data_IF_718949327717
#
_entry.id   IF_718949327717
#
_cell.length_a   1.000
_cell.length_b   1.000
_cell.length_c   1.000
_cell.angle_alpha   90.00
_cell.angle_beta   90.00
_cell.angle_gamma   90.00
#
_symmetry.space_group_name_H-M   'P 1'
#
loop_
_entity.id
_entity.type
_entity.pdbx_description
1 polymer ?
#
# COMPACT_ATOMS: atom_id res chain seq x y z
N UNK A 1 -8.24 -9.75 -22.77
CA UNK A 1 -8.93 -9.67 -21.98
C UNK A 1 -8.92 -11.31 -22.26
N UNK A 2 -8.89 -11.30 -20.24
CA UNK A 2 -8.50 -12.41 -19.44
C UNK A 2 -9.73 -12.88 -18.76
N UNK A 3 -11.06 -12.88 -19.48
CA UNK A 3 -12.28 -13.42 -18.95
C UNK A 3 -12.95 -14.53 -19.29
N UNK A 4 -12.07 -15.79 -20.24
CA UNK A 4 -12.27 -17.10 -19.94
C UNK A 4 -11.83 -17.76 -19.39
N UNK A 5 -10.84 -17.58 -18.15
CA UNK A 5 -10.17 -18.68 -17.33
C UNK A 5 -11.39 -19.24 -16.00
N UNK A 6 -12.76 -18.57 -16.16
CA UNK A 6 -13.27 -19.52 -14.93
C UNK A 6 -14.48 -19.81 -15.46
N UNK A 7 -14.45 -20.67 -16.72
CA UNK A 7 -15.68 -21.21 -17.08
C UNK A 7 -15.29 -23.05 -16.26
N UNK A 8 -15.94 -23.28 -14.57
CA UNK A 8 -16.17 -24.49 -14.50
C UNK A 8 -17.11 -25.17 -15.54
N UNK A 9 -16.52 -26.03 -16.38
CA UNK A 9 -17.27 -27.43 -17.15
C UNK A 9 -17.23 -28.19 -15.82
N UNK A 10 -18.32 -28.41 -15.33
CA UNK A 10 -18.98 -29.33 -14.81
C UNK A 10 -18.84 -30.72 -15.17
N UNK A 11 -18.03 -31.63 -15.59
CA UNK A 11 -18.28 -33.08 -15.70
C UNK A 11 -18.44 -34.02 -15.14
N UNK A 12 -19.85 -34.47 -14.86
CA UNK A 12 -20.09 -35.18 -13.77
C UNK A 12 -19.56 -36.68 -14.17
N UNK A 13 -18.79 -37.79 -13.61
CA UNK A 13 -18.52 -39.26 -13.91
C UNK A 13 -17.55 -39.42 -13.97
N UNK A 14 -17.79 -40.36 -12.76
CA UNK A 14 -16.14 -41.11 -12.69
C UNK A 14 -14.52 -40.42 -12.35
N UNK A 15 -14.65 -40.09 -10.59
CA UNK A 15 -12.53 -39.63 -10.97
C UNK A 15 -11.81 -40.72 -11.38
N UNK A 16 -11.69 -39.92 -13.02
CA UNK A 16 -10.05 -39.96 -13.78
C UNK A 16 -9.08 -39.22 -12.80
N UNK A 17 -8.50 -40.12 -12.04
CA UNK A 17 -7.25 -39.89 -11.02
C UNK A 17 -5.88 -39.82 -12.16
N UNK A 18 -5.98 -38.68 -12.82
CA UNK A 18 -4.80 -38.08 -13.32
C UNK A 18 -3.30 -39.40 -13.24
N UNK A 19 -2.58 -39.68 -13.86
CA UNK A 19 -0.89 -40.45 -13.97
C UNK A 19 -0.12 -39.08 -12.41
N UNK A 20 -0.86 -38.02 -12.57
CA UNK A 20 -0.40 -36.76 -11.74
C UNK A 20 -0.92 -36.85 -10.37
N UNK A 21 -2.04 -36.81 -10.50
CA UNK A 21 -2.64 -37.36 -9.11
C UNK A 21 -2.25 -38.48 -8.08
N UNK A 22 -2.30 -39.73 -8.84
CA UNK A 22 -2.08 -40.97 -8.61
C UNK A 22 -0.62 -41.34 -8.12
N UNK A 23 0.51 -40.48 -9.05
CA UNK A 23 1.82 -40.19 -8.77
C UNK A 23 2.23 -39.59 -7.27
N UNK A 24 1.54 -38.32 -7.27
CA UNK A 24 1.52 -37.60 -6.29
C UNK A 24 0.86 -38.03 -5.19
N UNK A 25 0.03 -39.07 -5.10
CA UNK A 25 -0.94 -39.66 -3.23
C UNK A 25 0.74 -40.61 -3.09
N UNK A 26 1.17 -40.93 -4.06
CA UNK A 26 2.02 -42.33 -3.56
C UNK A 26 3.70 -41.58 -2.99
N UNK A 27 3.85 -40.67 -3.45
CA UNK A 27 4.82 -39.98 -2.81
C UNK A 27 4.45 -39.02 -1.43
N UNK A 28 3.14 -38.66 -1.57
CA UNK A 28 2.73 -38.00 -0.07
C UNK A 28 2.29 -39.02 0.33
N UNK A 29 2.00 -40.24 0.56
CA UNK A 29 2.03 -41.73 1.33
C UNK A 29 3.41 -41.87 1.92
N UNK A 30 4.52 -41.86 0.60
CA UNK A 30 5.41 -42.52 1.39
C UNK A 30 6.43 -41.35 2.24
N UNK A 31 5.85 -40.35 2.24
CA UNK A 31 6.76 -38.71 3.31
C UNK A 31 6.12 -39.19 4.23
N UNK A 32 5.06 -39.65 4.61
CA UNK A 32 4.34 -39.29 5.73
C UNK A 32 4.36 -40.48 6.52
N UNK A 33 4.73 -41.47 5.66
CA UNK A 33 5.38 -43.34 6.21
C UNK A 33 6.55 -42.75 7.12
N UNK A 34 7.67 -42.18 6.32
CA UNK A 34 8.81 -42.07 6.40
C UNK A 34 8.72 -40.38 8.06
N UNK A 35 7.70 -40.20 7.57
CA UNK A 35 7.88 -38.68 8.79
C UNK A 35 7.70 -39.38 10.19
N UNK A 36 6.93 -40.75 9.97
CA UNK A 36 6.12 -41.86 11.25
C UNK A 36 7.51 -42.27 11.78
N UNK A 37 8.16 -42.94 10.96
CA UNK A 37 9.49 -44.14 11.07
C UNK A 37 10.29 -43.49 11.63
N UNK A 38 10.59 -42.24 11.55
CA UNK A 38 12.08 -41.28 11.62
C UNK A 38 13.00 -42.22 10.60
N UNK A 39 12.79 -42.52 9.58
CA UNK A 39 13.78 -43.17 8.58
C UNK A 39 13.66 -42.45 7.45
N UNK A 40 14.80 -41.46 6.96
CA UNK A 40 14.89 -40.74 5.78
C UNK A 40 14.68 -41.06 4.55
N UNK A 41 13.67 -40.47 3.23
CA UNK A 41 12.90 -41.50 2.07
C UNK A 41 14.43 -41.51 1.49
N UNK A 42 14.89 -43.25 1.46
CA UNK A 42 16.26 -43.47 0.67
C UNK A 42 15.44 -43.80 -0.53
N UNK A 43 15.40 -43.37 -0.88
CA UNK A 43 14.58 -43.13 -2.81
C UNK A 43 15.96 -42.93 -3.55
N UNK A 44 16.77 -43.87 -4.62
CA UNK A 44 17.81 -44.09 -5.45
C UNK A 44 17.72 -42.58 -6.22
N UNK A 45 19.03 -41.88 -6.41
CA UNK A 45 18.77 -40.52 -6.69
C UNK A 45 18.07 -40.46 -8.15
N UNK A 46 18.52 -41.66 -9.28
CA UNK A 46 17.74 -41.60 -10.18
C UNK A 46 16.23 -41.59 -10.40
N UNK A 47 15.87 -42.23 -9.35
CA UNK A 47 14.18 -42.19 -9.48
C UNK A 47 13.73 -40.88 -8.88
N UNK A 48 14.38 -40.29 -7.62
CA UNK A 48 14.17 -38.95 -8.00
C UNK A 48 14.14 -37.94 -9.02
N UNK A 49 15.56 -38.00 -9.93
CA UNK A 49 15.46 -37.09 -10.92
C UNK A 49 13.93 -37.33 -11.94
N UNK A 50 13.98 -39.18 -12.12
CA UNK A 50 12.61 -39.52 -12.74
C UNK A 50 11.37 -38.86 -12.52
N UNK A 51 11.02 -38.52 -11.35
CA UNK A 51 9.67 -38.15 -10.61
C UNK A 51 9.75 -36.30 -10.62
N UNK A 52 10.72 -35.74 -10.56
CA UNK A 52 11.09 -34.43 -10.96
C UNK A 52 10.97 -33.93 -12.58
N UNK A 53 11.76 -35.04 -12.84
CA UNK A 53 11.24 -34.53 -14.65
C UNK A 53 10.04 -35.11 -15.35
N UNK A 54 9.36 -35.75 -14.30
CA UNK A 54 8.13 -36.31 -14.56
C UNK A 54 7.11 -35.19 -14.12
N UNK A 55 7.03 -34.71 -13.22
CA UNK A 55 6.36 -32.92 -12.52
C UNK A 55 6.64 -31.91 -13.25
N UNK A 56 8.23 -31.83 -13.63
CA UNK A 56 8.29 -30.91 -14.37
C UNK A 56 8.08 -30.77 -16.06
N UNK A 57 7.89 -31.73 -16.34
CA UNK A 57 7.45 -32.09 -17.86
C UNK A 57 6.44 -31.72 -17.90
N UNK A 58 5.35 -31.48 -17.38
CA UNK A 58 3.73 -31.31 -17.09
C UNK A 58 3.71 -29.74 -17.47
N UNK A 59 4.72 -28.76 -17.10
CA UNK A 59 4.05 -27.93 -16.64
C UNK A 59 3.75 -26.92 -16.14
N UNK A 60 2.27 -26.82 -16.85
CA UNK A 60 1.07 -25.79 -16.28
C UNK A 60 -0.68 -26.99 -16.55
N UNK A 61 -0.32 -28.17 -15.06
CA UNK A 61 -1.97 -28.80 -14.95
C UNK A 61 -3.12 -27.64 -15.33
N UNK A 62 -4.28 -28.59 -15.94
CA UNK A 62 -4.73 -27.80 -16.74
C UNK A 62 -6.29 -27.53 -15.52
N UNK A 63 -5.92 -27.58 -14.26
CA UNK A 63 -6.52 -27.88 -12.62
C UNK A 63 -5.68 -27.71 -11.70
N UNK A 64 -6.41 -26.77 -10.92
CA UNK A 64 -6.15 -25.84 -9.79
C UNK A 64 -5.81 -27.75 -8.48
N UNK A 65 -6.53 -28.33 -8.78
CA UNK A 65 -6.36 -29.85 -7.44
C UNK A 65 -5.02 -30.32 -8.32
N UNK A 66 -4.70 -30.32 -9.35
CA UNK A 66 -3.47 -30.81 -9.99
C UNK A 66 -2.26 -30.10 -10.13
N UNK A 67 -2.52 -29.28 -9.92
CA UNK A 67 -1.60 -27.79 -9.36
C UNK A 67 -1.31 -28.10 -8.08
N UNK A 68 -1.77 -27.80 -7.37
CA UNK A 68 -1.99 -28.34 -5.95
C UNK A 68 -0.70 -29.99 -5.95
N UNK A 69 -0.95 -31.04 -6.12
CA UNK A 69 -0.82 -32.07 -5.80
C UNK A 69 0.86 -32.13 -6.99
N UNK A 70 0.78 -31.29 -8.18
CA UNK A 70 2.41 -30.74 -8.40
C UNK A 70 3.58 -30.19 -7.34
N UNK A 71 2.73 -29.04 -6.95
CA UNK A 71 3.43 -28.44 -6.17
C UNK A 71 3.98 -29.34 -4.68
N UNK A 72 2.76 -29.73 -4.02
CA UNK A 72 2.94 -30.81 -2.59
C UNK A 72 4.18 -32.11 -2.76
N UNK A 73 4.01 -32.19 -4.18
CA UNK A 73 5.02 -33.78 -4.46
C UNK A 73 6.48 -32.85 -4.47
N UNK A 74 6.42 -31.88 -5.96
CA UNK A 74 8.10 -31.60 -5.83
C UNK A 74 8.93 -30.98 -4.36
N UNK A 75 7.57 -30.28 -3.28
CA UNK A 75 7.85 -29.80 -1.84
C UNK A 75 8.64 -31.34 -1.13
N UNK A 76 7.85 -32.50 -1.59
CA UNK A 76 8.23 -33.46 -0.56
C UNK A 76 9.50 -34.00 -1.24
N UNK A 77 9.81 -33.75 -2.70
CA UNK A 77 11.26 -34.64 -2.94
C UNK A 77 12.30 -33.21 -2.75
N UNK A 78 11.97 -32.21 -2.71
CA UNK A 78 12.85 -31.16 -1.86
C UNK A 78 13.23 -31.28 0.01
N UNK A 79 12.17 -31.87 0.30
CA UNK A 79 12.79 -32.20 2.05
C UNK A 79 13.70 -33.44 2.16
N UNK A 80 13.48 -34.03 0.96
CA UNK A 80 14.16 -35.34 0.98
C UNK A 80 15.81 -34.73 0.33
N UNK A 81 16.36 -33.93 0.76
CA UNK A 81 17.91 -33.57 0.66
C UNK A 81 18.77 -34.34 1.23
N UNK A 82 19.27 -35.55 0.72
CA UNK A 82 20.77 -35.73 0.56
C UNK A 82 21.84 -34.87 0.54
N UNK A 83 21.68 -34.21 2.51
CA UNK A 83 22.96 -33.19 2.47
C UNK A 83 24.40 -34.09 1.86
N UNK A 84 24.70 -33.86 1.07
CA UNK A 84 26.48 -34.37 1.02
C UNK A 84 27.00 -33.79 2.31
N UNK A 85 27.16 -34.62 3.31
CA UNK A 85 28.37 -33.63 4.46
C UNK A 85 29.95 -33.46 3.41
N UNK A 86 30.42 -32.57 3.17
CA UNK A 86 31.72 -32.53 2.97
C UNK A 86 32.87 -33.37 3.64
N UNK A 87 32.93 -33.74 2.66
CA UNK A 87 34.06 -34.97 3.02
C UNK A 87 34.77 -35.95 1.59
N UNK A 88 33.40 -36.28 0.77
CA UNK A 88 34.11 -36.80 -0.66
C UNK A 88 32.80 -36.60 -1.80
N UNK A 89 33.26 -36.16 -2.67
CA UNK A 89 32.71 -36.38 -4.42
C UNK A 89 32.48 -37.15 -4.77
N UNK A 90 31.64 -38.22 -5.00
CA UNK A 90 31.53 -39.23 -5.79
C UNK A 90 31.20 -39.24 -6.98
N UNK A 91 31.65 -39.28 -8.24
CA UNK A 91 31.58 -39.08 -9.80
C UNK A 91 31.49 -40.89 -10.32
N UNK A 92 29.96 -40.97 -11.09
CA UNK A 92 29.85 -41.90 -11.53
C UNK A 92 29.60 -42.13 -12.84
N UNK A 93 30.70 -42.76 -13.81
CA UNK A 93 29.93 -42.66 -15.14
C UNK A 93 30.09 -44.03 -15.84
N UNK A 94 28.60 -44.02 -16.71
CA UNK A 94 27.79 -44.89 -17.10
C UNK A 94 27.60 -44.62 -18.45
N UNK A 95 27.55 -45.54 -18.80
CA UNK A 95 26.79 -45.84 -20.49
C UNK A 95 25.40 -45.14 -20.63
N UNK A 96 25.09 -44.93 -21.63
CA UNK A 96 23.90 -44.64 -22.32
C UNK A 96 22.76 -45.32 -22.02
N UNK A 97 22.67 -46.45 -21.97
CA UNK A 97 22.09 -47.79 -21.41
C UNK A 97 22.52 -48.16 -20.15
N UNK A 98 23.16 -47.17 -18.96
CA UNK A 98 23.35 -47.46 -17.87
C UNK A 98 24.30 -48.73 -17.23
N UNK A 99 25.12 -49.23 -18.31
CA UNK A 99 26.21 -50.38 -18.04
C UNK A 99 27.38 -49.82 -17.54
N UNK A 100 28.37 -50.54 -16.70
CA UNK A 100 29.32 -50.47 -16.58
C UNK A 100 30.10 -50.07 -18.15
N UNK A 101 31.56 -49.01 -17.42
CA UNK A 101 32.24 -48.64 -18.78
C UNK A 101 33.71 -49.46 -18.72
N UNK A 102 34.69 -49.11 -19.39
CA UNK A 102 35.97 -49.82 -19.92
C UNK A 102 36.52 -48.79 -18.39
N UNK A 103 37.89 -49.75 -18.37
CA UNK A 103 38.88 -48.51 -17.72
C UNK A 103 39.36 -46.88 -17.96
N UNK A 104 38.91 -46.06 -17.29
CA UNK A 104 38.80 -44.97 -17.60
C UNK A 104 39.21 -43.60 -16.40
N UNK A 105 39.67 -42.65 -16.40
CA UNK A 105 40.41 -41.50 -16.05
C UNK A 105 39.54 -40.50 -16.14
N UNK A 106 38.46 -39.96 -14.85
CA UNK A 106 38.04 -39.23 -14.91
C UNK A 106 39.27 -37.86 -13.80
N UNK A 107 38.91 -36.30 -14.96
CA UNK A 107 39.68 -35.58 -14.61
C UNK A 107 38.73 -34.09 -14.48
N UNK A 108 39.53 -33.72 -13.20
CA UNK A 108 38.42 -32.34 -12.71
C UNK A 108 39.69 -31.54 -13.35
N UNK A 109 39.09 -30.78 -14.49
CA UNK A 109 39.86 -30.28 -15.54
C UNK A 109 40.11 -28.99 -15.12
N UNK A 110 38.66 -28.46 -14.22
CA UNK A 110 38.69 -26.85 -13.95
C UNK A 110 37.18 -26.90 -12.33
N UNK A 111 37.97 -25.99 -11.69
CA UNK A 111 36.23 -25.17 -11.36
C UNK A 111 36.24 -24.02 -11.52
N UNK A 112 35.60 -23.46 -11.91
CA UNK A 112 34.87 -21.67 -12.98
C UNK A 112 34.20 -21.36 -11.41
N UNK A 113 34.00 -20.00 -10.94
CA UNK A 113 33.05 -19.66 -10.22
C UNK A 113 31.65 -18.90 -11.15
N UNK A 114 30.69 -19.08 -10.80
CA UNK A 114 29.50 -18.46 -11.35
C UNK A 114 29.63 -16.86 -11.30
N UNK A 115 30.19 -16.64 -12.50
CA UNK A 115 30.63 -15.02 -12.63
C UNK A 115 31.68 -14.56 -12.53
N UNK A 116 32.79 -15.70 -12.76
CA UNK A 116 34.31 -15.04 -13.61
C UNK A 116 34.72 -16.47 -14.74
N UNK A 117 34.74 -15.60 -15.69
CA UNK A 117 34.94 -16.51 -16.83
C UNK A 117 36.77 -16.90 -16.92
N UNK A 118 37.22 -16.47 -16.52
CA UNK A 118 38.89 -16.33 -16.69
C UNK A 118 40.05 -16.86 -15.91
N UNK A 119 39.60 -17.45 -14.92
CA UNK A 119 40.56 -18.22 -14.19
C UNK A 119 40.08 -19.53 -13.11
N UNK A 120 40.69 -20.80 -13.48
CA UNK A 120 40.31 -22.10 -13.13
C UNK A 120 40.72 -22.04 -11.81
N UNK A 121 39.99 -22.21 -10.91
CA UNK A 121 40.67 -22.41 -9.33
C UNK A 121 41.31 -23.47 -9.04
N UNK A 122 40.88 -24.55 -9.95
CA UNK A 122 41.24 -25.57 -9.50
C UNK A 122 42.56 -26.10 -10.66
N UNK A 123 43.59 -26.54 -10.54
CA UNK A 123 44.17 -26.86 -11.71
C UNK A 123 43.88 -28.51 -11.36
N UNK A 124 44.15 -28.88 -13.33
CA UNK A 124 43.68 -30.22 -13.72
C UNK A 124 43.85 -31.31 -12.11
N UNK A 125 42.92 -32.26 -12.00
CA UNK A 125 43.26 -33.19 -10.84
C UNK A 125 42.73 -34.38 -11.39
N UNK A 126 43.14 -36.26 -11.46
CA UNK A 126 42.71 -36.93 -11.69
C UNK A 126 41.71 -37.79 -10.28
N UNK A 127 40.73 -38.00 -10.48
CA UNK A 127 39.68 -38.73 -9.57
C UNK A 127 40.22 -40.09 -9.33
N UNK A 128 40.31 -40.59 -7.62
CA UNK A 128 40.77 -41.59 -6.72
C UNK A 128 39.51 -43.04 -7.88
N UNK A 129 39.84 -43.59 -8.27
CA UNK A 129 39.05 -44.82 -8.71
C UNK A 129 38.91 -46.27 -7.40
N UNK A 130 37.75 -46.04 -6.71
CA UNK A 130 37.36 -47.07 -6.14
C UNK A 130 36.74 -48.47 -6.78
N UNK A 131 38.10 -49.27 -6.33
CA UNK A 131 37.87 -50.72 -7.33
C UNK A 131 36.36 -51.35 -6.48
N UNK A 132 35.90 -51.21 -4.93
CA UNK A 132 34.89 -51.76 -4.70
C UNK A 132 33.92 -51.18 -4.79
N UNK A 133 33.52 -49.45 -5.11
CA UNK A 133 32.35 -49.14 -5.23
C UNK A 133 32.14 -48.84 -6.83
N UNK A 134 33.27 -49.15 -7.72
CA UNK A 134 33.13 -48.48 -9.29
C UNK A 134 32.71 -46.91 -9.27
N UNK A 135 33.31 -45.71 -8.32
CA UNK A 135 33.17 -44.77 -8.37
C UNK A 135 34.85 -44.30 -8.59
N UNK A 136 34.52 -43.17 -8.94
CA UNK A 136 35.70 -41.85 -9.46
C UNK A 136 35.27 -40.79 -7.77
N UNK A 137 36.08 -40.83 -6.86
CA UNK A 137 36.05 -40.37 -5.41
C UNK A 137 37.11 -38.99 -5.30
N UNK A 138 36.51 -38.05 -5.36
CA UNK A 138 37.27 -37.18 -4.78
C UNK A 138 37.26 -36.57 -3.38
N UNK A 139 38.40 -37.28 -3.19
CA UNK A 139 38.47 -37.07 -1.32
C UNK A 139 38.71 -35.55 -0.79
N UNK A 140 39.28 -34.78 -1.31
CA UNK A 140 39.19 -33.14 -0.32
C UNK A 140 38.76 -31.88 -1.76
N UNK A 141 38.14 -31.80 -1.54
CA UNK A 141 37.77 -30.17 -1.87
C UNK A 141 38.65 -29.00 -2.06
N UNK A 142 39.11 -28.45 -3.48
CA UNK A 142 40.67 -27.82 -3.65
C UNK A 142 40.31 -26.57 -2.45
N UNK A 143 41.55 -26.31 -1.55
CA UNK A 143 41.51 -25.00 -0.43
C UNK A 143 41.17 -23.65 -1.40
N UNK A 144 40.99 -23.95 -2.95
CA UNK A 144 40.88 -22.36 -3.30
C UNK A 144 39.27 -22.28 -3.48
N UNK A 145 38.58 -23.30 -3.49
CA UNK A 145 37.08 -22.99 -3.43
C UNK A 145 36.30 -23.15 -2.34
N UNK A 146 36.03 -22.20 -2.14
CA UNK A 146 35.01 -21.46 -0.76
C UNK A 146 33.78 -21.33 -0.82
N UNK A 147 32.58 -21.27 -0.07
CA UNK A 147 31.44 -21.02 -0.07
C UNK A 147 30.58 -19.98 -1.38
N UNK A 148 29.86 -20.79 -1.78
CA UNK A 148 29.61 -19.90 -3.16
C UNK A 148 29.31 -21.26 -4.37
N UNK A 149 28.63 -20.21 -5.47
CA UNK A 149 28.29 -21.16 -6.70
C UNK A 149 29.18 -21.22 -7.56
N UNK A 150 29.56 -22.45 -7.67
CA UNK A 150 30.82 -23.11 -9.37
C UNK A 150 30.14 -23.94 -10.24
N UNK A 151 31.25 -23.95 -11.04
CA UNK A 151 30.91 -24.86 -12.33
C UNK A 151 31.97 -25.73 -12.02
N UNK A 152 32.15 -26.79 -12.11
CA UNK A 152 32.80 -27.97 -12.13
C UNK A 152 32.94 -28.58 -13.68
N UNK A 153 33.98 -28.72 -14.24
CA UNK A 153 34.23 -29.25 -15.66
C UNK A 153 35.01 -30.44 -15.33
N UNK A 154 34.08 -31.59 -15.81
CA UNK A 154 34.52 -33.08 -15.59
C UNK A 154 35.14 -33.28 -17.38
N UNK A 155 36.24 -34.05 -17.56
CA UNK A 155 36.84 -34.63 -18.86
C UNK A 155 37.25 -36.22 -18.41
N UNK A 156 36.59 -36.93 -19.11
CA UNK A 156 36.91 -38.48 -19.30
C UNK A 156 37.73 -38.91 -20.44
N UNK A 157 38.80 -40.16 -19.83
CA UNK A 157 40.09 -40.24 -20.11
C UNK A 157 39.86 -41.88 -20.61
N UNK A 158 40.29 -42.16 -21.74
CA UNK A 158 40.17 -43.67 -21.88
C UNK A 158 41.69 -43.96 -21.71
N UNK A 159 41.55 -45.56 -21.06
CA UNK A 159 43.16 -45.86 -20.83
C UNK A 159 43.97 -46.58 -21.98
N UNK A 160 42.86 -47.28 -23.20
CA UNK A 160 42.86 -47.56 -24.10
C UNK A 160 42.54 -47.24 -25.42
N UNK A 161 43.17 -47.00 -26.91
CA UNK A 161 42.91 -46.10 -27.44
C UNK A 161 41.88 -47.10 -28.79
N UNK A 162 41.97 -48.09 -28.47
CA UNK A 162 40.84 -48.90 -29.06
C UNK A 162 39.59 -48.73 -28.84
N UNK A 163 39.09 -48.60 -28.02
CA UNK A 163 38.24 -48.00 -26.96
C UNK A 163 37.26 -46.72 -27.54
N UNK A 164 38.10 -46.17 -28.25
CA UNK A 164 37.79 -45.01 -28.39
C UNK A 164 36.70 -44.75 -29.90
N UNK A 165 37.18 -45.99 -30.67
CA UNK A 165 36.24 -46.39 -31.74
C UNK A 165 34.56 -46.64 -31.58
N UNK A 166 34.36 -47.33 -30.29
CA UNK A 166 33.63 -47.99 -29.93
C UNK A 166 32.55 -47.26 -28.97
N UNK A 167 33.22 -46.48 -28.13
CA UNK A 167 32.73 -45.09 -27.31
C UNK A 167 32.97 -43.74 -27.40
N UNK A 168 31.64 -42.77 -28.13
CA UNK A 168 31.87 -41.58 -28.25
C UNK A 168 31.47 -40.71 -27.19
N UNK A 169 32.57 -40.08 -26.77
CA UNK A 169 32.86 -39.49 -25.44
C UNK A 169 32.53 -37.82 -25.74
N UNK A 170 31.86 -37.39 -24.72
CA UNK A 170 31.84 -35.65 -25.12
C UNK A 170 32.76 -34.92 -24.40
N UNK A 171 33.75 -33.74 -25.03
CA UNK A 171 34.62 -33.52 -24.34
C UNK A 171 34.66 -32.95 -23.08
N UNK A 172 33.78 -32.17 -22.75
CA UNK A 172 34.20 -32.24 -21.35
C UNK A 172 32.49 -31.73 -20.48
N UNK A 173 32.38 -32.36 -19.48
CA UNK A 173 30.91 -32.42 -18.90
C UNK A 173 30.96 -31.47 -17.61
N UNK A 174 29.96 -30.04 -17.86
CA UNK A 174 30.22 -28.99 -16.87
C UNK A 174 28.72 -29.22 -15.77
N UNK A 175 29.38 -29.30 -14.48
CA UNK A 175 28.03 -29.37 -13.65
C UNK A 175 28.00 -28.44 -12.71
N UNK A 176 26.34 -27.99 -12.46
CA UNK A 176 26.41 -26.61 -11.32
C UNK A 176 26.81 -27.24 -9.76
N UNK A 177 27.83 -26.78 -9.32
CA UNK A 177 27.51 -27.16 -7.74
C UNK A 177 27.56 -26.11 -6.86
N UNK A 178 26.60 -26.10 -5.49
CA UNK A 178 26.85 -24.94 -4.80
C UNK A 178 27.06 -25.75 -2.84
N UNK A 179 28.62 -24.93 -2.97
CA UNK A 179 29.22 -24.88 -1.63
C UNK A 179 28.71 -24.40 -1.12
N UNK A 180 28.08 -24.72 0.37
CA UNK A 180 27.53 -23.85 1.51
C UNK A 180 28.47 -23.45 2.89
N UNK A 181 28.05 -23.08 3.48
CA UNK A 181 28.87 -23.00 4.59
C UNK A 181 28.37 -21.91 5.61
N UNK A 182 28.99 -22.00 6.88
CA UNK A 182 28.55 -20.65 7.68
C UNK A 182 29.57 -19.91 7.87
N UNK A 183 29.01 -18.42 7.40
CA UNK A 183 29.47 -16.97 7.42
C UNK A 183 29.35 -16.42 8.59
N UNK A 184 30.70 -15.70 9.19
CA UNK A 184 30.95 -14.98 10.05
C UNK A 184 30.41 -13.87 10.02
N UNK A 185 29.66 -13.01 10.96
CA UNK A 185 29.54 -11.57 10.69
C UNK A 185 30.61 -10.53 11.87
N UNK A 186 31.59 -9.84 11.24
CA UNK A 186 32.69 -8.97 11.95
C UNK A 186 32.29 -7.55 11.68
N UNK A 187 32.66 -6.87 12.56
CA UNK A 187 32.83 -5.38 12.93
C UNK A 187 30.98 -4.50 12.46
N UNK A 188 30.29 -5.20 13.78
CA UNK A 188 28.77 -4.74 12.96
C UNK A 188 28.92 -3.68 13.75
N UNK A 189 28.44 -2.31 13.45
CA UNK A 189 28.27 -0.93 14.23
C UNK A 189 26.83 -0.60 13.93
N UNK A 190 26.66 0.24 14.90
CA UNK A 190 25.03 1.09 14.41
C UNK A 190 25.43 2.82 14.92
N UNK A 191 25.32 3.59 14.33
CA UNK A 191 25.48 4.63 14.57
C UNK A 191 24.53 5.62 14.64
N UNK A 192 24.07 6.95 15.30
CA UNK A 192 23.75 7.76 14.71
C UNK A 192 24.41 8.98 14.39
N UNK A 193 24.68 9.40 13.31
CA UNK A 193 25.37 11.12 12.87
C UNK A 193 24.99 12.34 12.39
N UNK A 194 25.44 13.26 13.22
CA UNK A 194 24.60 14.12 12.89
C UNK A 194 25.19 14.83 11.27
N UNK A 195 24.20 15.81 10.49
CA UNK A 195 24.33 16.33 9.09
C UNK A 195 25.22 17.03 8.68
N UNK A 196 25.52 18.11 9.91
CA UNK A 196 26.58 18.91 9.44
C UNK A 196 28.11 18.98 9.29
N UNK A 197 28.36 18.15 10.75
CA UNK A 197 29.73 17.93 11.04
C UNK A 197 29.97 16.14 10.79
N UNK A 198 29.27 15.29 10.10
CA UNK A 198 29.45 13.76 10.20
C UNK A 198 30.03 13.45 11.66
N UNK A 199 30.08 13.94 12.98
CA UNK A 199 30.23 13.73 14.21
C UNK A 199 29.45 12.66 14.17
N UNK A 200 29.51 11.51 15.04
CA UNK A 200 28.93 10.62 15.58
C UNK A 200 28.72 10.57 16.96
N UNK A 201 27.17 11.04 17.35
CA UNK A 201 26.76 11.70 18.41
C UNK A 201 26.21 10.05 19.42
N UNK A 202 26.04 8.99 18.44
CA UNK A 202 26.04 7.54 19.22
C UNK A 202 26.45 6.70 18.17
N UNK A 203 27.41 5.62 19.23
CA UNK A 203 28.02 4.27 18.26
C UNK A 203 27.60 3.42 19.24
N UNK A 204 26.79 2.55 18.36
CA UNK A 204 27.27 1.00 19.61
C UNK A 204 27.46 -0.10 18.50
N UNK A 205 28.18 -1.01 19.25
CA UNK A 205 28.75 -2.15 18.60
C UNK A 205 27.60 -3.29 18.65
N UNK A 206 27.47 -3.55 17.98
CA UNK A 206 26.08 -5.05 17.17
C UNK A 206 26.53 -5.96 17.95
N UNK A 207 25.77 -6.83 18.45
CA UNK A 207 26.19 -8.34 18.85
C UNK A 207 24.94 -8.76 18.28
N UNK A 208 25.16 -9.30 17.31
CA UNK A 208 24.29 -10.52 16.26
C UNK A 208 24.13 -11.97 16.34
N UNK A 209 24.73 -12.26 17.50
CA UNK A 209 24.63 -13.40 18.00
C UNK A 209 24.13 -13.30 19.43
N UNK A 210 24.11 -12.34 20.02
CA UNK A 210 23.36 -12.15 21.65
C UNK A 210 21.87 -10.75 21.85
N UNK A 211 21.25 -11.39 22.44
CA UNK A 211 20.16 -10.42 22.55
C UNK A 211 20.34 -9.01 23.47
N UNK A 212 21.21 -8.48 22.46
CA UNK A 212 21.38 -6.98 23.03
C UNK A 212 20.19 -6.04 22.01
N UNK A 213 19.08 -6.08 22.94
CA UNK A 213 18.24 -4.99 21.97
C UNK A 213 19.11 -3.67 22.12
N UNK A 214 19.27 -2.82 21.24
CA UNK A 214 19.87 -1.41 21.31
C UNK A 214 18.68 -0.48 21.19
N UNK A 215 18.02 0.28 21.85
CA UNK A 215 17.83 1.72 22.26
C UNK A 215 18.41 3.18 21.24
N UNK A 216 18.10 3.54 20.23
CA UNK A 216 18.46 4.99 20.09
C UNK A 216 17.75 5.85 19.42
N UNK A 217 17.84 7.15 19.50
CA UNK A 217 17.00 8.23 19.37
C UNK A 217 17.80 8.66 18.34
N UNK A 218 16.65 9.71 17.11
CA UNK A 218 17.39 10.57 15.61
C UNK A 218 15.91 11.43 15.71
N UNK A 219 16.60 12.65 15.05
CA UNK A 219 15.70 13.48 14.49
C UNK A 219 16.06 13.34 13.03
N UNK A 220 15.22 14.36 12.39
CA UNK A 220 14.62 14.44 11.11
C UNK A 220 15.99 14.93 10.00
N UNK A 221 17.21 15.89 10.84
CA UNK A 221 18.26 15.90 10.36
C UNK A 221 19.60 14.96 10.28
N UNK A 222 19.20 14.50 11.64
CA UNK A 222 20.56 13.14 11.79
C UNK A 222 20.13 11.99 10.60
N UNK A 223 21.37 11.35 10.47
CA UNK A 223 21.16 10.22 9.76
C UNK A 223 21.62 8.58 10.67
N UNK A 224 20.81 7.94 10.72
CA UNK A 224 21.34 6.01 10.40
C UNK A 224 22.44 5.65 9.68
N UNK A 225 23.68 5.43 10.54
CA UNK A 225 24.41 4.30 9.68
C UNK A 225 24.79 3.30 10.26
N UNK A 226 24.53 1.85 9.24
CA UNK A 226 24.52 0.87 9.88
C UNK A 226 25.75 0.68 8.76
N UNK A 227 26.61 -0.45 9.58
CA UNK A 227 28.06 -1.16 8.99
C UNK A 227 28.69 -2.57 9.27
N UNK A 228 28.74 -4.05 8.64
CA UNK A 228 28.82 -4.97 8.77
C UNK A 228 29.84 -5.47 7.80
N UNK A 229 30.64 -6.09 8.46
CA UNK A 229 31.30 -7.45 7.53
C UNK A 229 31.00 -8.58 7.27
N UNK A 230 30.87 -9.46 6.45
CA UNK A 230 30.81 -10.84 6.04
C UNK A 230 31.83 -11.49 5.70
N UNK A 231 32.42 -12.77 6.68
CA UNK A 231 33.79 -13.55 5.82
C UNK A 231 32.94 -14.59 6.06
N UNK A 232 33.79 -15.61 4.82
CA UNK A 232 33.71 -16.90 4.88
C UNK A 232 34.15 -17.60 5.89
N UNK A 233 34.46 -18.97 6.18
CA UNK A 233 35.14 -19.56 6.95
C UNK A 233 36.94 -19.75 6.56
N UNK A 234 36.90 -19.31 5.31
CA UNK A 234 38.12 -19.23 4.94
C UNK A 234 39.26 -17.47 4.59
N UNK A 235 38.06 -16.77 5.33
CA UNK A 235 38.63 -15.15 5.62
C UNK A 235 38.25 -14.60 4.36
N UNK A 236 37.98 -15.20 3.48
CA UNK A 236 37.60 -13.97 2.38
C UNK A 236 36.26 -13.24 2.12
N UNK A 237 35.97 -11.86 1.70
CA UNK A 237 35.00 -11.34 1.66
C UNK A 237 33.30 -12.69 1.33
N UNK A 238 32.79 -12.12 1.63
CA UNK A 238 31.19 -12.72 1.28
C UNK A 238 30.19 -11.93 0.70
N UNK A 239 29.94 -12.19 -0.37
CA UNK A 239 28.66 -11.18 -0.89
C UNK A 239 27.30 -11.83 -1.04
N UNK A 240 26.26 -11.55 0.50
CA UNK A 240 24.82 -12.44 0.05
C UNK A 240 24.09 -11.87 -1.32
N UNK A 241 23.34 -12.80 -1.47
CA UNK A 241 21.93 -12.32 -2.51
C UNK A 241 21.30 -11.37 -1.82
N UNK A 242 21.18 -11.59 -0.39
CA UNK A 242 19.79 -10.43 -0.10
C UNK A 242 20.60 -10.02 1.18
N UNK A 243 20.64 -8.87 1.64
CA UNK A 243 20.41 -8.21 2.92
C UNK A 243 20.09 -6.96 2.84
N UNK A 244 18.54 -6.89 3.98
CA UNK A 244 17.62 -5.55 4.03
C UNK A 244 17.92 -5.15 5.12
N UNK A 245 17.80 -3.93 5.64
CA UNK A 245 17.74 -3.09 6.87
C UNK A 245 15.48 -2.70 6.86
N UNK A 246 15.11 -3.70 7.93
CA UNK A 246 13.55 -3.45 8.08
C UNK A 246 13.47 -2.56 9.31
N UNK A 247 12.31 -1.43 8.82
CA UNK A 247 12.01 -0.53 10.12
C UNK A 247 10.70 -0.68 9.95
N UNK A 248 10.13 -1.20 10.77
CA UNK A 248 8.75 -1.11 11.41
C UNK A 248 8.33 -0.07 12.33
N UNK A 249 7.67 0.78 12.16
CA UNK A 249 6.75 1.70 12.81
C UNK A 249 5.73 1.08 13.99
N UNK A 250 5.07 1.23 14.88
CA UNK A 250 4.40 1.66 15.82
C UNK A 250 3.03 0.99 14.99
N UNK A 251 2.44 1.70 14.11
CA UNK A 251 1.57 2.14 13.60
C UNK A 251 1.08 0.98 12.52
N UNK A 252 2.93 0.03 12.49
CA UNK A 252 2.67 -1.26 11.94
C UNK A 252 3.12 -0.80 10.15
N UNK A 253 3.59 -0.11 9.80
CA UNK A 253 3.94 0.63 8.38
C UNK A 253 5.62 0.03 8.74
N UNK A 254 5.84 -1.01 7.40
CA UNK A 254 7.02 -1.24 7.31
C UNK A 254 8.05 -0.47 6.28
N UNK A 255 9.36 -0.41 6.81
CA UNK A 255 10.10 0.07 5.63
C UNK A 255 11.21 -0.60 5.59
N UNK A 256 11.75 -1.02 4.00
CA UNK A 256 12.83 -1.98 3.95
C UNK A 256 13.78 -1.40 2.85
N UNK A 257 14.71 -1.39 3.33
CA UNK A 257 16.28 -1.12 2.70
C UNK A 257 16.93 -1.87 2.37
N UNK A 258 17.77 -1.82 1.00
CA UNK A 258 18.93 -2.79 0.75
C UNK A 258 20.04 -2.26 1.28
N UNK A 259 20.83 -2.67 2.03
CA UNK A 259 21.77 -2.72 2.43
C UNK A 259 23.03 -2.74 1.03
N UNK A 260 23.44 -1.55 1.07
CA UNK A 260 24.96 -1.50 0.07
C UNK A 260 26.00 -2.28 0.44
N UNK A 261 26.79 -2.39 -0.51
CA UNK A 261 28.16 -3.40 -0.44
C UNK A 261 29.45 -2.45 -1.07
N UNK A 262 30.07 -2.03 -0.14
CA UNK A 262 31.44 -1.22 -0.41
C UNK A 262 32.82 -2.08 -0.59
N UNK A 263 32.48 -3.23 -1.33
CA UNK A 263 33.58 -4.45 -1.64
C UNK A 263 33.73 -5.39 -0.52
N UNK A 264 34.16 -4.39 0.92
CA UNK A 264 34.38 -5.47 2.09
C UNK A 264 33.93 -5.52 3.27
N UNK A 265 32.96 -4.27 3.25
CA UNK A 265 32.06 -3.76 3.89
C UNK A 265 30.48 -3.32 3.69
N UNK A 266 29.78 -3.90 4.09
CA UNK A 266 27.84 -3.69 4.02
C UNK A 266 27.82 -2.20 4.95
N UNK A 267 27.28 -1.37 3.99
CA UNK A 267 27.49 0.06 4.62
C UNK A 267 25.83 0.31 4.17
N UNK A 268 24.94 0.82 4.76
CA UNK A 268 23.44 1.89 4.64
C UNK A 268 23.45 3.28 5.42
N UNK A 269 23.29 4.24 4.68
CA UNK A 269 23.21 5.46 5.65
C UNK A 269 21.51 5.94 5.08
N UNK A 270 20.62 5.83 6.03
CA UNK A 270 19.57 6.24 5.74
C UNK A 270 19.42 7.90 6.50
N UNK A 271 19.38 8.79 5.31
CA UNK A 271 19.02 10.52 5.67
C UNK A 271 17.79 10.69 6.00
N UNK A 272 17.22 11.09 7.67
CA UNK A 272 15.61 11.26 7.16
C UNK A 272 15.61 12.20 6.98
N UNK A 273 15.93 13.27 6.62
CA UNK A 273 15.53 14.71 5.97
C UNK A 273 15.40 14.49 4.90
N UNK A 274 15.80 13.17 3.54
CA UNK A 274 16.03 13.01 2.58
C UNK A 274 14.58 11.94 2.30
N UNK A 275 14.20 11.62 3.50
CA UNK A 275 13.33 10.16 3.78
C UNK A 275 11.97 10.56 4.43
N UNK A 276 11.54 11.92 4.82
CA UNK A 276 10.47 12.39 5.75
C UNK A 276 9.06 11.67 4.62
N UNK A 277 9.30 11.88 3.87
CA UNK A 277 8.36 12.05 2.82
C UNK A 277 7.84 10.37 2.38
N UNK A 278 8.76 9.78 2.28
CA UNK A 278 8.85 8.35 2.29
C UNK A 278 8.35 7.61 3.58
N UNK A 279 8.96 7.81 4.52
CA UNK A 279 8.16 7.83 5.68
C UNK A 279 6.96 7.80 6.73
N UNK A 280 6.11 9.34 5.43
CA UNK A 280 4.76 9.15 5.69
C UNK A 280 4.59 10.73 7.19
N UNK A 281 6.03 11.41 7.34
CA UNK A 281 6.40 12.09 8.51
C UNK A 281 5.26 11.23 9.84
N UNK A 282 5.70 10.28 9.84
CA UNK A 282 5.57 9.31 10.89
C UNK A 282 6.42 9.25 12.25
N UNK A 283 6.17 10.01 13.32
CA UNK A 283 7.13 10.05 14.25
C UNK A 283 6.71 9.14 15.42
N UNK A 284 7.78 8.77 16.14
CA UNK A 284 7.36 7.98 17.15
C UNK A 284 8.43 6.62 16.64
N UNK A 285 8.25 5.44 17.57
CA UNK A 285 9.05 4.09 17.28
C UNK A 285 9.06 3.35 16.57
N UNK A 286 10.36 2.71 15.78
CA UNK A 286 10.38 2.02 14.86
C UNK A 286 11.01 1.41 15.26
N UNK A 287 11.20 0.07 15.01
CA UNK A 287 11.64 -1.23 15.39
C UNK A 287 12.83 -1.77 14.43
N UNK A 288 13.91 -1.86 14.33
CA UNK A 288 14.59 -2.61 13.66
C UNK A 288 15.29 -3.82 13.49
N UNK A 289 15.01 -4.60 11.75
CA UNK A 289 15.28 -5.46 11.86
C UNK A 289 16.30 -5.98 10.67
N UNK A 290 17.35 -6.58 11.14
CA UNK A 290 17.94 -6.61 10.13
C UNK A 290 18.37 -8.46 9.34
N UNK A 291 18.04 -8.43 8.28
CA UNK A 291 18.17 -9.49 7.44
C UNK A 291 19.31 -10.09 6.48
N UNK A 292 19.92 -11.26 6.51
CA UNK A 292 20.76 -11.19 6.08
C UNK A 292 20.41 -13.18 4.93
N UNK A 293 20.88 -13.28 3.94
CA UNK A 293 20.34 -14.55 3.16
C UNK A 293 20.96 -14.27 2.09
N UNK A 294 21.67 -15.48 2.00
CA UNK A 294 22.24 -16.36 0.42
C UNK A 294 22.00 -17.81 0.51
N UNK A 295 21.55 -18.59 -0.80
CA UNK A 295 21.79 -20.00 -0.98
C UNK A 295 23.27 -20.75 -0.60
N UNK A 296 23.97 -20.01 -0.80
CA UNK A 296 24.90 -21.00 -0.27
C UNK A 296 25.40 -20.45 1.54
N UNK A 297 24.71 -19.69 1.77
CA UNK A 297 24.28 -19.28 3.50
C UNK A 297 23.70 -20.80 4.28
N UNK A 298 24.43 -21.15 4.88
CA UNK A 298 23.90 -22.12 5.89
C UNK A 298 23.33 -21.31 7.28
N UNK A 299 23.66 -20.20 7.36
CA UNK A 299 23.31 -19.52 8.78
C UNK A 299 22.79 -18.11 8.33
N UNK A 300 21.28 -18.39 7.63
CA UNK A 300 20.70 -16.95 7.15
C UNK A 300 20.37 -16.56 8.42
N UNK A 301 20.07 -14.76 8.33
CA UNK A 301 19.66 -14.48 10.05
C UNK A 301 18.70 -13.88 9.79
N UNK A 302 17.76 -13.50 10.31
CA UNK A 302 17.00 -12.70 10.46
C UNK A 302 16.59 -12.19 12.33
N UNK A 303 17.20 -11.07 12.74
CA UNK A 303 17.56 -10.42 13.76
C UNK A 303 17.08 -9.23 14.37
N UNK A 304 16.26 -9.24 14.83
CA UNK A 304 15.81 -7.82 16.01
C UNK A 304 17.14 -7.24 16.41
N UNK A 305 17.75 -6.32 16.05
CA UNK A 305 18.30 -5.32 16.22
C UNK A 305 18.19 -4.54 17.59
N UNK A 306 17.02 -3.95 17.46
CA UNK A 306 16.30 -2.70 18.36
C UNK A 306 15.26 -1.94 17.96
N UNK A 307 15.68 -0.76 18.37
CA UNK A 307 14.76 -0.23 18.21
C UNK A 307 15.29 1.87 17.61
N UNK A 308 14.58 2.31 17.34
CA UNK A 308 14.87 4.08 17.09
C UNK A 308 13.81 4.70 17.51
N UNK A 309 13.56 5.65 18.22
CA UNK A 309 12.75 6.71 18.23
C UNK A 309 13.03 8.02 17.45
N UNK A 310 12.16 7.97 16.53
CA UNK A 310 12.11 9.32 15.53
C UNK A 310 11.33 10.59 15.45
N UNK A 311 12.08 11.77 15.64
CA UNK A 311 11.58 12.94 15.27
C UNK A 311 11.15 13.52 13.59
N UNK A 312 10.14 13.36 13.37
CA UNK A 312 9.87 14.13 12.22
C UNK A 312 8.80 14.92 12.19
N UNK A 313 9.35 15.91 11.41
CA UNK A 313 8.29 17.49 11.27
C UNK A 313 7.32 16.90 10.94
N UNK A 314 6.18 17.27 11.26
CA UNK A 314 4.71 17.67 10.95
C UNK A 314 4.82 17.76 9.60
N UNK A 315 3.55 17.02 9.50
CA UNK A 315 3.01 16.77 7.51
C UNK A 315 2.00 17.59 7.18
N UNK A 316 2.43 18.39 5.89
CA UNK A 316 1.52 19.00 5.60
C UNK A 316 0.58 18.78 5.07
N UNK A 317 -0.76 19.39 4.35
CA UNK A 317 -2.02 19.16 4.37
C UNK A 317 -1.90 18.37 2.77
N UNK A 318 -1.30 18.22 2.22
CA UNK A 318 -0.80 17.41 1.12
C UNK A 318 0.27 16.25 0.88
N UNK A 319 0.63 15.84 2.44
CA UNK A 319 1.54 14.93 2.58
C UNK A 319 0.75 13.94 1.93
N UNK A 320 1.65 12.85 1.60
CA UNK A 320 1.08 11.12 1.40
C UNK A 320 1.40 10.69 2.41
N UNK A 321 -0.10 10.15 2.22
CA UNK A 321 -0.56 9.44 3.70
C UNK A 321 0.09 7.53 3.32
N UNK A 322 0.40 7.32 5.03
CA UNK A 322 0.53 5.57 4.46
C UNK A 322 0.05 5.02 3.93
N UNK A 323 0.62 4.06 3.23
CA UNK A 323 -0.70 2.53 2.53
C UNK A 323 -1.33 2.32 3.66
N UNK A 324 -2.86 1.75 3.12
CA UNK A 324 -3.81 1.62 4.23
C UNK A 324 -3.22 -0.01 4.36
N UNK A 325 -2.94 -0.03 5.73
CA UNK A 325 -2.72 -1.50 6.76
C UNK A 325 -3.94 -2.87 6.15
N UNK A 326 -3.39 -3.68 6.02
CA UNK A 326 -4.22 -4.74 5.86
C UNK A 326 -5.09 -4.98 6.60
N UNK A 327 -6.33 -4.52 6.83
CA UNK A 327 -7.63 -4.20 7.20
C UNK A 327 -8.02 -6.05 7.30
N UNK A 328 -8.16 -6.41 9.14
CA UNK A 328 -8.65 -7.46 8.84
C UNK A 328 -9.83 -7.52 7.90
N UNK A 329 -10.10 -9.00 6.67
CA UNK A 329 -10.98 -8.89 5.91
C UNK A 329 -12.31 -8.79 6.39
N UNK A 330 -12.93 -9.09 7.24
CA UNK A 330 -14.47 -8.97 7.85
C UNK A 330 -14.42 -7.55 8.24
N UNK A 331 -13.27 -6.93 9.03
CA UNK A 331 -13.76 -5.50 9.45
C UNK A 331 -13.85 -4.24 7.87
N UNK A 332 -12.98 -4.74 6.66
CA UNK A 332 -13.32 -4.18 5.44
C UNK A 332 -14.58 -3.78 4.94
N UNK A 333 -15.69 -4.82 5.58
CA UNK A 333 -17.10 -4.28 5.45
C UNK A 333 -18.20 -4.19 6.41
N UNK A 334 -17.35 -3.51 7.59
CA UNK A 334 -18.14 -3.22 8.84
C UNK A 334 -19.31 -1.69 8.33
N UNK A 335 -20.15 -1.82 9.11
CA UNK A 335 -20.84 -0.15 8.87
C UNK A 335 -19.86 0.96 9.06
N UNK A 336 -19.79 1.94 8.49
CA UNK A 336 -19.15 3.03 8.50
C UNK A 336 -20.19 4.05 9.68
N UNK A 337 -19.14 4.85 10.67
CA UNK A 337 -20.11 5.74 11.18
C UNK A 337 -20.95 6.59 10.64
N UNK A 338 -21.98 6.54 11.03
CA UNK A 338 -23.58 7.53 10.67
C UNK A 338 -22.95 9.15 10.57
N UNK A 339 -23.46 9.58 9.09
CA UNK A 339 -23.19 10.74 9.18
C UNK A 339 -24.60 11.77 9.46
N UNK A 340 -24.45 12.53 10.78
CA UNK A 340 -26.10 13.03 10.79
C UNK A 340 -25.63 14.41 10.43
N UNK A 341 -26.32 14.85 9.21
CA UNK A 341 -26.19 16.72 8.79
C UNK A 341 -26.94 17.42 9.59
N UNK A 342 -25.99 18.39 10.41
CA UNK A 342 -26.10 19.55 11.46
C UNK A 342 -26.69 20.84 10.52
N UNK A 343 -28.01 20.54 10.80
CA UNK A 343 -28.89 21.89 9.95
C UNK A 343 -28.20 23.45 11.02
N UNK A 344 -28.17 24.77 10.20
CA UNK A 344 -28.04 25.30 11.25
C UNK A 344 -29.21 25.70 12.20
N UNK A 345 -28.33 26.53 13.28
CA UNK A 345 -29.85 26.66 14.57
C UNK A 345 -30.33 27.80 13.71
N UNK A 346 -31.70 28.38 14.24
CA UNK A 346 -32.52 29.17 13.92
C UNK A 346 -32.20 30.75 14.67
N UNK A 347 -32.09 31.67 13.71
CA UNK A 347 -32.05 32.76 14.45
C UNK A 347 -32.68 32.95 15.92
N UNK A 348 -31.66 33.19 16.62
CA UNK A 348 -32.41 33.73 18.04
C UNK A 348 -33.24 35.22 18.01
N UNK A 349 -35.00 34.95 17.92
CA UNK A 349 -35.86 35.84 17.98
C UNK A 349 -35.75 37.24 19.26
N UNK A 350 -36.01 38.44 19.51
CA UNK A 350 -36.31 38.72 20.61
C UNK A 350 -37.45 38.69 21.20
N UNK A 351 -37.42 38.84 22.79
CA UNK A 351 -38.57 38.98 23.51
C UNK A 351 -39.71 38.92 22.59
N UNK A 352 -41.47 38.92 23.16
CA UNK A 352 -42.48 39.43 22.27
C UNK A 352 -42.60 40.43 23.39
N UNK A 353 -42.35 40.97 25.37
CA UNK A 353 -42.95 42.08 25.61
C UNK A 353 -42.02 43.37 25.11
N UNK A 354 -40.45 42.79 25.12
CA UNK A 354 -39.98 43.90 23.91
C UNK A 354 -40.35 44.57 22.85
N UNK A 355 -40.88 43.50 21.77
CA UNK A 355 -41.62 44.07 20.33
C UNK A 355 -42.81 44.49 20.62
N UNK A 356 -43.73 44.27 21.69
CA UNK A 356 -45.16 44.85 22.42
C UNK A 356 -44.83 46.13 22.72
N UNK A 357 -43.37 46.50 23.30
CA UNK A 357 -42.89 47.99 23.94
C UNK A 357 -43.05 48.79 22.98
N UNK A 358 -42.03 48.69 21.87
CA UNK A 358 -41.76 48.98 20.75
C UNK A 358 -43.38 49.32 19.63
N UNK A 359 -43.84 48.63 19.76
CA UNK A 359 -44.71 48.76 19.10
C UNK A 359 -46.17 49.67 19.67
N UNK A 360 -46.48 49.92 20.74
CA UNK A 360 -46.54 51.11 21.54
C UNK A 360 -45.75 52.40 21.46
N UNK A 361 -45.07 52.23 21.47
CA UNK A 361 -43.76 53.42 21.30
C UNK A 361 -44.19 54.22 20.09
N UNK A 362 -44.14 52.96 18.81
CA UNK A 362 -44.44 53.76 17.25
C UNK A 362 -46.05 54.29 17.03
N UNK A 363 -46.65 53.74 17.85
CA UNK A 363 -48.15 54.45 17.91
C UNK A 363 -48.16 55.99 18.70
N UNK A 364 -47.70 55.88 19.30
CA UNK A 364 -47.35 57.53 20.23
C UNK A 364 -47.84 58.52 18.89
N UNK A 365 -46.62 58.91 18.40
CA UNK A 365 -46.73 60.01 17.73
C UNK A 365 -47.86 59.89 16.79
N UNK A 366 -49.04 59.30 16.08
CA UNK A 366 -50.31 59.39 15.54
C UNK A 366 -51.30 59.67 17.00
N UNK A 367 -51.32 59.19 17.98
CA UNK A 367 -52.13 59.86 19.29
C UNK A 367 -51.72 61.48 19.23
N UNK A 368 -50.36 61.50 19.53
CA UNK A 368 -49.98 62.76 19.51
C UNK A 368 -50.54 64.14 18.36
N UNK A 369 -50.39 63.42 17.24
CA UNK A 369 -50.54 64.03 16.30
C UNK A 369 -52.49 64.39 15.83
N UNK A 370 -53.07 63.38 16.13
CA UNK A 370 -54.91 63.35 16.57
C UNK A 370 -54.91 64.07 17.35
N UNK A 371 -54.57 64.30 19.02
CA UNK A 371 -54.38 65.39 19.61
C UNK A 371 -54.05 66.49 19.57
N UNK A 372 -53.32 66.75 18.64
CA UNK A 372 -52.88 68.47 18.22
C UNK A 372 -53.86 68.56 16.80
N UNK A 373 -54.46 67.83 16.19
CA UNK A 373 -55.66 68.51 15.29
C UNK A 373 -56.94 68.52 15.86
N UNK A 374 -57.01 68.14 17.24
CA UNK A 374 -57.99 68.62 17.82
C UNK A 374 -58.20 70.23 18.68
N UNK A 375 -56.65 69.52 19.00
CA UNK A 375 -56.09 71.35 20.00
C UNK A 375 -56.03 72.62 18.81
N UNK A 376 -55.73 72.19 17.61
CA UNK A 376 -55.90 73.23 16.52
C UNK A 376 -57.40 73.70 16.17
N UNK A 377 -58.25 72.67 16.36
CA UNK A 377 -59.13 73.49 15.79
C UNK A 377 -59.79 73.30 14.61
N UNK A 378 -58.63 71.65 13.52
CA UNK A 378 -59.17 71.68 12.70
C UNK A 378 -60.21 71.25 12.16
N UNK A 379 -61.05 71.49 11.76
CA UNK A 379 -62.50 71.51 10.93
C UNK A 379 -62.50 70.56 9.58
N UNK A 380 -63.83 70.26 9.41
CA UNK A 380 -64.50 69.81 7.60
C UNK A 380 -65.03 70.65 7.34
N UNK A 381 -65.37 72.17 7.67
CA UNK A 381 -66.57 72.69 7.34
C UNK A 381 -66.16 73.16 5.79
N UNK A 382 -65.63 73.29 5.18
CA UNK A 382 -65.07 73.32 3.97
C UNK A 382 -65.54 72.21 2.52
N UNK A 383 -66.13 71.28 3.36
CA UNK A 383 -66.64 70.06 2.35
C UNK A 383 -67.74 70.32 1.49
N UNK A 384 -68.07 70.17 0.46
CA UNK A 384 -69.19 70.61 -0.56
C UNK A 384 -70.17 70.59 -0.28
N UNK A 385 -71.44 71.43 0.32
CA UNK A 385 -72.63 71.57 0.52
C UNK A 385 -73.57 70.88 -0.85
N UNK A 386 -73.28 71.37 -1.82
CA UNK A 386 -74.29 70.97 -3.44
C UNK A 386 -74.44 69.48 -3.41
N UNK A 387 -75.27 68.59 -3.89
CA UNK A 387 -75.18 67.66 -4.11
C UNK A 387 -74.46 67.02 -5.20
N UNK A 388 -74.09 68.06 -6.22
CA UNK A 388 -73.06 67.08 -7.36
C UNK A 388 -71.70 67.37 -6.63
N UNK A 389 -70.95 68.27 -6.51
CA UNK A 389 -70.00 68.21 -5.61
C UNK A 389 -69.59 67.49 -4.40
N UNK A 390 -70.07 67.31 -3.59
CA UNK A 390 -70.32 66.81 -2.45
C UNK A 390 -70.38 65.18 -2.93
N UNK A 391 -71.12 64.50 -4.11
CA UNK A 391 -71.04 62.80 -4.55
C UNK A 391 -69.43 62.86 -5.31
N UNK A 392 -69.13 63.50 -5.97
CA UNK A 392 -67.54 63.52 -6.07
C UNK A 392 -66.72 63.60 -5.00
N UNK A 393 -66.82 64.49 -4.05
CA UNK A 393 -66.27 64.39 -2.59
C UNK A 393 -66.11 63.36 -2.09
N UNK A 394 -67.05 62.57 -2.08
CA UNK A 394 -67.59 61.48 -0.92
C UNK A 394 -66.68 59.76 -1.88
N UNK A 395 -66.98 60.24 -3.23
CA UNK A 395 -66.19 59.17 -4.14
C UNK A 395 -64.80 58.74 -4.05
N UNK A 396 -64.28 60.52 -3.99
CA UNK A 396 -63.01 60.57 -4.43
C UNK A 396 -62.20 60.15 -3.32
N UNK A 397 -62.57 60.61 -1.79
CA UNK A 397 -62.22 59.87 -0.52
C UNK A 397 -62.70 58.65 -0.42
N UNK A 398 -63.68 57.98 -0.35
CA UNK A 398 -63.46 56.47 -0.51
C UNK A 398 -63.14 55.99 -1.62
N UNK A 399 -62.55 56.30 -3.03
CA UNK A 399 -61.39 55.47 -3.78
C UNK A 399 -59.90 55.79 -3.38
N UNK A 400 -59.89 56.59 -2.50
CA UNK A 400 -58.72 57.13 -1.84
C UNK A 400 -58.15 55.68 -0.20
N UNK A 401 -59.67 55.64 0.44
CA UNK A 401 -59.70 54.45 1.04
C UNK A 401 -59.24 52.79 0.55
N UNK A 402 -60.36 52.84 -0.29
CA UNK A 402 -60.09 51.55 -1.21
C UNK A 402 -58.47 51.85 -1.72
N UNK A 403 -58.06 52.44 -1.89
CA UNK A 403 -56.54 51.99 -2.88
C UNK A 403 -55.76 51.90 -1.51
N UNK A 404 -56.03 52.51 -0.27
CA UNK A 404 -54.85 51.84 0.78
C UNK A 404 -55.75 50.34 1.65
N UNK A 405 -56.58 50.18 1.43
CA UNK A 405 -57.18 48.99 1.82
C UNK A 405 -57.09 47.71 0.87
N UNK A 406 -56.85 48.12 -0.52
CA UNK A 406 -56.27 47.65 -1.71
C UNK A 406 -54.48 47.20 -1.07
N UNK A 407 -53.66 48.22 -0.72
CA UNK A 407 -52.39 47.80 -0.14
C UNK A 407 -52.42 47.10 1.15
N UNK A 408 -53.40 47.31 2.27
CA UNK A 408 -53.45 45.68 3.21
C UNK A 408 -53.51 44.81 2.55
N UNK A 409 -54.35 44.47 1.73
CA UNK A 409 -54.81 43.37 1.43
C UNK A 409 -53.65 42.90 0.68
N UNK A 410 -52.85 43.96 -0.42
CA UNK A 410 -51.75 43.03 -0.71
C UNK A 410 -50.56 42.81 -0.29
N UNK A 411 -50.06 42.99 1.20
CA UNK A 411 -49.25 43.41 2.46
C UNK A 411 -50.25 41.44 3.09
N UNK A 412 -51.88 41.32 3.13
CA UNK A 412 -51.90 40.34 3.86
C UNK A 412 -51.43 38.93 2.66
N UNK A 413 -52.28 38.83 1.60
CA UNK A 413 -53.01 37.76 0.69
C UNK A 413 -52.92 38.22 -1.01
N UNK A 414 -52.76 39.00 -1.26
CA UNK A 414 -52.66 39.58 -3.36
C UNK A 414 -51.70 39.27 -3.33
N UNK A 415 -51.49 38.85 -4.75
CA UNK A 415 -50.13 38.99 -5.67
C UNK A 415 -50.28 40.18 -5.96
N UNK A 416 -48.99 40.50 -6.77
CA UNK A 416 -48.57 41.58 -7.30
C UNK A 416 -49.37 42.27 -8.89
N UNK A 417 -49.91 41.12 -9.32
CA UNK A 417 -50.48 41.64 -10.30
C UNK A 417 -51.85 41.62 -10.35
N UNK A 418 -52.67 40.70 -9.75
CA UNK A 418 -54.08 41.41 -8.80
C UNK A 418 -54.29 42.84 -8.30
N UNK A 419 -52.96 43.06 -7.69
CA UNK A 419 -53.20 44.21 -7.14
C UNK A 419 -52.79 45.66 -7.93
N UNK A 420 -52.42 45.13 -8.79
CA UNK A 420 -51.58 46.18 -10.09
C UNK A 420 -53.10 45.86 -11.06
N UNK A 421 -53.86 45.11 -11.13
CA UNK A 421 -55.19 45.00 -11.95
C UNK A 421 -56.30 45.88 -10.92
N UNK A 422 -56.39 45.74 -9.96
CA UNK A 422 -57.14 46.05 -9.15
C UNK A 422 -57.17 47.71 -9.31
N UNK A 423 -56.04 48.26 -8.97
CA UNK A 423 -54.76 49.85 -8.71
C UNK A 423 -54.88 50.06 -10.06
N UNK A 424 -55.02 49.28 -11.23
CA UNK A 424 -55.39 49.97 -12.44
C UNK A 424 -56.58 50.51 -12.92
N UNK A 425 -57.98 49.92 -12.71
CA UNK A 425 -59.36 50.46 -12.76
C UNK A 425 -59.56 51.18 -11.81
N UNK A 426 -59.27 51.24 -10.38
CA UNK A 426 -59.51 52.25 -9.41
C UNK A 426 -58.51 53.41 -9.60
N UNK A 427 -57.53 53.04 -9.98
CA UNK A 427 -56.62 55.26 -10.51
C UNK A 427 -57.39 55.10 -11.35
N UNK A 428 -57.89 54.96 -12.76
CA UNK A 428 -58.45 55.45 -13.59
C UNK A 428 -59.91 56.22 -12.68
N UNK A 429 -60.45 55.70 -11.98
CA UNK A 429 -61.54 55.91 -11.71
C UNK A 429 -61.49 57.37 -10.80
N UNK A 430 -60.22 57.33 -9.96
CA UNK A 430 -59.95 58.27 -9.03
C UNK A 430 -59.16 59.19 -9.89
N UNK A 431 -58.71 59.13 -11.04
CA UNK A 431 -58.33 60.68 -11.36
C UNK A 431 -59.48 61.35 -12.46
N UNK A 432 -60.43 60.31 -12.61
CA UNK A 432 -61.78 60.80 -12.73
C UNK A 432 -62.35 62.13 -12.11
N UNK A 433 -62.80 61.48 -10.96
CA UNK A 433 -63.31 61.42 -9.51
C UNK A 433 -62.83 62.97 -9.09
N UNK A 434 -61.59 62.94 -8.86
CA UNK A 434 -60.19 63.49 -8.31
C UNK A 434 -60.37 64.86 -9.04
N UNK A 435 -60.54 64.84 -10.65
CA UNK A 435 -60.42 66.01 -11.32
C UNK A 435 -61.65 66.73 -10.99
N UNK A 436 -62.38 66.56 -10.97
CA UNK A 436 -63.89 66.62 -11.04
C UNK A 436 -63.90 67.37 -10.26
N UNK A 437 -63.37 67.23 -8.15
CA UNK A 437 -63.72 67.91 -7.07
C UNK A 437 -62.71 68.87 -7.02
N UNK A 438 -61.36 68.48 -7.52
CA UNK A 438 -60.50 69.06 -7.38
C UNK A 438 -60.44 70.48 -8.48
N UNK A 439 -61.25 70.41 -9.43
CA UNK A 439 -61.61 72.05 -10.64
C UNK A 439 -62.98 72.57 -9.83
N UNK A 440 -63.75 71.79 -9.20
CA UNK A 440 -64.43 72.61 -8.66
C UNK A 440 -64.23 73.31 -6.97
N UNK A 441 -63.21 72.71 -6.72
CA UNK A 441 -62.44 73.60 -5.17
C UNK A 441 -61.72 74.91 -5.96
N UNK A 442 -60.89 74.49 -6.74
CA UNK A 442 -60.25 75.58 -7.47
C UNK A 442 -61.22 76.91 -8.12
N UNK A 443 -62.08 76.58 -8.67
CA UNK A 443 -63.28 77.14 -9.20
C UNK A 443 -63.94 78.13 -8.28
N UNK A 444 -64.10 77.59 -7.31
CA UNK A 444 -64.66 77.73 -5.61
C UNK A 444 -63.65 79.24 -5.25
N UNK A 445 -62.48 78.78 -4.94
CA UNK A 445 -61.57 79.24 -4.64
C UNK A 445 -61.28 80.99 -5.95
N UNK A 446 -61.27 80.36 -6.77
CA UNK A 446 -61.42 82.05 -7.85
C UNK A 446 -61.85 82.58 -7.45
N UNK A 447 -63.38 82.25 -7.35
CA UNK A 447 -64.67 82.98 -7.22
C UNK A 447 -64.44 83.77 -5.79
N UNK A 448 -63.88 83.27 -4.91
CA UNK A 448 -63.95 83.68 -3.22
C UNK A 448 -62.38 84.53 -3.70
N UNK A 449 -62.07 84.57 -4.33
CA UNK A 449 -60.51 85.52 -4.74
C UNK A 449 -61.19 87.03 -5.56
N UNK A 450 -62.24 86.66 -6.66
CA UNK A 450 -62.57 87.67 -7.53
C UNK A 450 -63.42 88.51 -6.90
N UNK A 451 -64.59 88.23 -5.73
CA UNK A 451 -65.35 88.80 -4.98
C UNK A 451 -64.63 89.47 -3.17
#
# INVERSE_FOLDING_TARGET
DGALYFDDKLVDGHEYQGPLSTTSSVLRGLTAFAAVTAENLNLPGDTMLGLAKFFLGICVPGDAKDFFNQIDSLACLESNRQGFALGSFNVGVSTVLGSEVPSLTVKLVGAFSSGSKDASLVESQELNFDKASGLHILNDLPKSIDVGSYTFVFEVVLHEPEHEEVYFMGSQTKVPISVTGLIKVENSEIAVLDSDLGSIESQKKLDLAGKNAISLSANHLQKLRLSFQLTTPHGRSFKPHQAFLKLRHESKVEHIFVVGNSGKQFEIVLNFLGLVEKFFYLSGKYDMELTIGDAAMENSLLVAIGHIELDLPEAPEKAPRPPPQPVDPYSRYGPKAEITHIFRAPEKRPPQELSLAFLGLTILPLLGFLIGLLRLGVNLKNFPTKPVPATFAVLFHVGIGAVLLLYVFFWVKLDLFQTLKLLGFLGVFLVFVGHRILSHLAAASAKLKSA
#
